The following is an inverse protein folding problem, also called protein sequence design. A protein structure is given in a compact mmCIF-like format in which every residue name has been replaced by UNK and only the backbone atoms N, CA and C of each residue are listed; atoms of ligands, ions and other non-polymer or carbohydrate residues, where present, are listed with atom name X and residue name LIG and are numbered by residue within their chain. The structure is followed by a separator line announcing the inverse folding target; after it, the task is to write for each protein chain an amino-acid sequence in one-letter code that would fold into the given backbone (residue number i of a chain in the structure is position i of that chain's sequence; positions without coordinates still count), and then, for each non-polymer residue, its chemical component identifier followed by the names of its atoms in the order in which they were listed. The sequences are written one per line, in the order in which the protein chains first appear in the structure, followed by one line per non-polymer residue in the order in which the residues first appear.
data_IF_285334145174
#
_entry.id   IF_285334145174
#
_cell.length_a   1.000
_cell.length_b   1.000
_cell.length_c   1.000
_cell.angle_alpha   90.00
_cell.angle_beta   90.00
_cell.angle_gamma   90.00
#
_symmetry.space_group_name_H-M   'P 1'
#
loop_
_entity.id
_entity.type
_entity.pdbx_description
1 polymer ?
#
# COMPACT_ATOMS: atom_id res chain seq x y z
N UNK A 1 5.32 1.68 -3.43
CA UNK A 1 4.15 1.77 -2.51
C UNK A 1 4.41 2.65 -1.26
N UNK A 2 5.61 1.97 -0.23
CA UNK A 2 5.90 2.26 0.91
C UNK A 2 6.69 3.59 0.92
N UNK A 3 6.88 4.30 0.15
CA UNK A 3 7.23 5.48 -0.01
C UNK A 3 6.15 6.42 -0.30
N UNK A 4 5.23 6.54 -0.79
CA UNK A 4 3.81 6.77 -0.84
C UNK A 4 3.38 6.83 0.09
N UNK A 5 3.19 6.04 0.66
CA UNK A 5 1.97 5.80 2.33
C UNK A 5 2.84 6.51 3.47
N UNK A 6 3.76 6.59 3.73
CA UNK A 6 4.94 7.33 4.59
C UNK A 6 4.76 8.61 4.18
N UNK A 7 5.06 9.26 3.20
CA UNK A 7 4.55 10.43 2.59
C UNK A 7 3.06 11.27 2.50
N UNK A 8 2.34 10.51 2.93
CA UNK A 8 0.28 10.83 3.01
C UNK A 8 0.46 11.06 4.29
N UNK A 9 1.81 10.49 5.61
CA UNK A 9 1.84 10.44 6.81
C UNK A 9 2.41 11.86 6.97
N UNK A 10 2.79 12.15 5.75
CA UNK A 10 4.17 13.64 6.46
C UNK A 10 5.59 13.08 6.62
N UNK A 11 5.94 12.10 6.32
CA UNK A 11 7.01 11.46 6.65
C UNK A 11 7.91 11.03 5.58
N UNK A 12 9.07 12.29 5.21
CA UNK A 12 9.85 12.37 4.20
C UNK A 12 10.81 10.89 3.98
N UNK A 13 10.98 10.55 2.84
CA UNK A 13 11.69 9.46 2.74
C UNK A 13 12.03 8.99 1.46
N UNK A 14 13.06 8.24 0.98
CA UNK A 14 13.77 8.38 0.00
C UNK A 14 13.66 6.57 -0.49
N UNK A 15 14.10 5.90 -1.43
CA UNK A 15 14.21 4.65 -1.39
C UNK A 15 15.82 5.15 -2.33
N UNK A 16 16.68 3.84 -1.52
CA UNK A 16 17.61 3.63 -2.42
C UNK A 16 17.65 2.31 -2.93
N UNK A 17 18.81 1.68 -4.02
CA UNK A 17 19.14 0.55 -4.20
C UNK A 17 18.33 0.03 -5.34
N UNK A 18 17.38 1.42 -6.07
CA UNK A 18 16.36 0.70 -6.97
C UNK A 18 16.76 -0.07 -7.96
N UNK A 19 17.88 1.06 -8.53
CA UNK A 19 18.92 0.46 -9.45
C UNK A 19 19.44 -0.27 -9.62
N UNK A 20 19.99 -1.05 -8.68
CA UNK A 20 20.41 -2.40 -8.55
C UNK A 20 19.20 -3.10 -8.54
N UNK A 21 18.54 -3.06 -7.91
CA UNK A 21 17.26 -4.12 -8.52
C UNK A 21 16.77 -4.54 -9.83
N UNK A 22 16.91 -3.46 -10.76
CA UNK A 22 17.04 -3.90 -12.72
C UNK A 22 18.20 -4.63 -13.15
N UNK A 23 19.48 -5.07 -12.37
CA UNK A 23 20.28 -5.74 -12.42
C UNK A 23 20.27 -7.33 -12.08
N UNK A 24 18.83 -7.39 -11.48
CA UNK A 24 18.41 -8.90 -11.25
C UNK A 24 18.40 -9.77 -12.20
N UNK A 25 19.71 -10.79 -11.67
CA UNK A 25 20.49 -11.89 -12.55
C UNK A 25 21.81 -12.17 -12.46
N UNK A 26 22.53 -10.96 -12.43
CA UNK A 26 24.11 -10.84 -11.62
C UNK A 26 24.59 -10.63 -11.12
N UNK A 27 23.51 -10.24 -9.86
CA UNK A 27 24.29 -9.76 -8.62
C UNK A 27 23.35 -10.25 -7.62
N UNK A 28 23.96 -11.03 -6.25
CA UNK A 28 23.19 -11.52 -5.29
C UNK A 28 22.32 -10.23 -4.59
N UNK A 29 20.60 -11.38 -4.13
CA UNK A 29 20.38 -10.48 -3.59
C UNK A 29 20.61 -10.69 -1.95
N UNK A 30 21.20 -9.53 -2.00
CA UNK A 30 21.36 -9.14 -0.11
C UNK A 30 21.11 -8.20 0.20
N UNK A 31 21.14 -7.72 1.01
CA UNK A 31 20.21 -6.83 1.79
C UNK A 31 20.92 -5.34 1.32
N UNK A 32 22.02 -5.39 0.98
CA UNK A 32 22.62 -4.49 0.18
C UNK A 32 22.29 -4.01 -1.34
N UNK A 33 22.04 -5.17 -1.64
CA UNK A 33 21.13 -5.01 -3.20
C UNK A 33 20.07 -4.91 -3.30
N UNK A 34 18.98 -5.01 -1.92
CA UNK A 34 17.16 -4.80 -2.17
C UNK A 34 17.28 -3.26 -1.75
N UNK A 35 16.10 -3.03 -3.00
CA UNK A 35 15.89 -1.75 -2.79
C UNK A 35 15.18 -1.32 -0.98
N UNK A 36 15.13 -0.49 -0.76
CA UNK A 36 15.12 -0.17 0.94
C UNK A 36 14.61 1.37 1.08
N UNK A 37 13.86 1.49 2.12
CA UNK A 37 12.86 3.05 2.20
C UNK A 37 13.88 3.26 3.36
N UNK A 38 14.22 4.39 3.39
CA UNK A 38 15.05 5.24 4.36
C UNK A 38 14.27 6.62 4.72
N UNK A 39 14.08 7.01 5.86
CA UNK A 39 13.67 8.07 6.68
C UNK A 39 14.36 9.19 6.60
N UNK A 40 14.07 10.01 6.40
CA UNK A 40 15.14 11.58 6.22
C UNK A 40 15.36 11.97 7.84
N UNK A 41 14.10 12.22 8.54
CA UNK A 41 14.09 12.79 10.04
C UNK A 41 13.98 11.15 10.87
N UNK A 42 15.01 10.64 11.93
CA UNK A 42 14.94 9.64 12.36
C UNK A 42 14.48 10.30 13.84
N UNK A 43 13.76 11.21 14.43
CA UNK A 43 12.68 11.22 14.96
C UNK A 43 11.83 10.43 14.82
N UNK A 44 11.13 10.59 13.38
CA UNK A 44 10.49 9.62 12.75
C UNK A 44 10.45 8.16 12.68
N UNK A 45 11.59 8.00 12.93
CA UNK A 45 10.93 5.88 12.90
C UNK A 45 10.76 5.39 13.68
N UNK A 46 9.94 5.78 14.48
CA UNK A 46 8.86 4.77 15.38
C UNK A 46 7.89 4.97 14.82
N UNK A 47 7.06 6.24 14.32
CA UNK A 47 5.83 6.53 14.02
C UNK A 47 6.09 5.78 12.38
N UNK A 48 7.14 5.81 11.51
CA UNK A 48 6.79 5.19 10.35
C UNK A 48 7.53 4.07 10.41
N UNK A 49 7.69 3.04 11.61
CA UNK A 49 7.41 1.79 11.40
C UNK A 49 6.36 1.26 12.32
N UNK A 50 5.40 1.99 12.45
CA UNK A 50 3.90 1.71 13.06
C UNK A 50 2.95 1.79 11.90
N UNK A 51 3.47 3.17 11.02
CA UNK A 51 2.61 2.81 9.85
C UNK A 51 2.88 1.23 8.92
N UNK A 52 4.40 1.14 8.27
CA UNK A 52 4.78 0.26 8.09
C UNK A 52 4.04 -1.22 8.82
N UNK A 53 4.04 -1.27 9.77
CA UNK A 53 3.48 -2.48 10.35
C UNK A 53 1.81 -2.45 10.17
N UNK A 54 0.69 -1.66 10.35
CA UNK A 54 -0.48 -1.04 9.74
C UNK A 54 -0.70 -1.29 8.55
N UNK A 55 0.36 -0.83 7.63
CA UNK A 55 -0.26 -1.18 6.52
C UNK A 55 0.58 -2.96 6.20
N UNK A 56 1.19 -3.59 6.45
CA UNK A 56 1.68 -4.72 6.38
C UNK A 56 0.46 -5.73 6.82
N UNK A 57 -0.11 -5.79 7.70
CA UNK A 57 -1.29 -6.25 8.25
C UNK A 57 -2.36 -6.12 7.39
N UNK A 58 -2.93 -7.01 6.72
CA UNK A 58 -3.96 -7.61 6.08
C UNK A 58 -5.70 -7.08 6.38
N UNK A 59 -5.64 -7.20 7.89
CA UNK A 59 -6.64 -7.30 8.74
C UNK A 59 -6.76 -5.69 9.22
N UNK A 60 -5.60 -4.92 9.28
CA UNK A 60 -5.72 -3.42 9.53
C UNK A 60 -6.49 -2.22 8.51
N UNK A 61 -5.92 -3.02 6.78
CA UNK A 61 -6.47 -2.04 6.26
C UNK A 61 -8.14 -1.80 6.35
N UNK A 62 -8.23 -0.62 6.76
CA UNK A 62 -9.55 0.31 6.97
C UNK A 62 -10.10 0.08 5.22
N UNK A 63 -9.09 0.28 4.69
CA UNK A 63 -9.76 1.23 2.91
C UNK A 63 -9.97 -0.65 2.37
N UNK A 64 -9.90 -1.97 3.41
CA UNK A 64 -10.93 -2.85 2.71
C UNK A 64 -11.77 -3.60 4.05
N UNK A 65 -12.29 -3.13 5.02
CA UNK A 65 -13.07 -3.01 5.38
C UNK A 65 -14.66 -2.62 5.68
N UNK A 66 -15.22 -2.00 3.86
CA UNK A 66 -16.16 -1.52 3.73
C UNK A 66 -17.02 -2.61 3.58
N UNK A 67 -17.94 -3.15 3.58
CA UNK A 67 -18.98 -4.43 3.87
C UNK A 67 -19.50 -4.02 2.15
N UNK A 68 -19.38 -5.58 1.56
CA UNK A 68 -19.83 -5.94 0.46
C UNK A 68 -21.22 -5.76 0.36
N UNK A 69 -21.55 -4.88 -1.19
CA UNK A 69 -23.34 -4.51 -0.82
C UNK A 69 -23.75 -5.44 -2.14
N UNK A 70 -25.27 -5.52 -2.00
CA UNK A 70 -26.07 -6.11 -3.24
C UNK A 70 -26.83 -4.96 -4.34
N UNK A 71 -25.99 -4.89 -5.35
CA UNK A 71 -26.84 -3.72 -6.47
C UNK A 71 -28.02 -3.94 -6.60
N UNK A 72 -29.20 -3.30 -6.41
CA UNK A 72 -30.31 -2.91 -6.46
C UNK A 72 -31.54 -3.11 -7.79
N UNK A 73 -30.09 -3.10 -8.89
CA UNK A 73 -30.36 -2.88 -10.18
C UNK A 73 -29.99 -4.09 -11.16
N UNK A 74 -29.19 -4.77 -11.07
CA UNK A 74 -28.73 -6.11 -11.26
C UNK A 74 -28.38 -7.39 -9.97
N UNK A 75 -28.67 -6.90 -9.02
CA UNK A 75 -28.66 -8.42 -8.22
C UNK A 75 -27.14 -8.55 -7.67
N UNK A 76 -26.40 -7.84 -8.51
CA UNK A 76 -25.16 -8.46 -7.94
C UNK A 76 -23.65 -8.03 -6.98
N UNK A 77 -23.20 -8.83 -6.16
CA UNK A 77 -21.93 -8.21 -5.32
C UNK A 77 -21.10 -7.95 -5.57
N UNK A 78 -21.08 -6.58 -4.70
CA UNK A 78 -20.07 -5.49 -5.24
C UNK A 78 -19.48 -5.34 -3.78
N UNK A 79 -17.82 -5.13 -4.06
CA UNK A 79 -17.37 -4.71 -2.55
C UNK A 79 -17.37 -3.40 -2.51
N UNK A 80 -17.10 -2.90 -1.15
CA UNK A 80 -17.45 -1.89 -0.27
C UNK A 80 -16.77 -1.04 -0.57
N UNK A 81 -15.59 -1.24 -1.44
CA UNK A 81 -14.49 -0.30 -1.96
C UNK A 81 -15.04 0.81 -3.20
N UNK A 82 -16.06 0.19 -3.69
CA UNK A 82 -16.49 0.44 -5.02
C UNK A 82 -18.20 1.02 -4.63
N UNK A 83 -18.16 2.52 -5.04
CA UNK A 83 -19.01 3.14 -5.14
C UNK A 83 -20.28 3.05 -7.03
N UNK A 84 -20.15 2.19 -7.73
CA UNK A 84 -20.76 1.90 -8.71
C UNK A 84 -20.61 0.59 -8.40
N UNK A 85 -22.10 0.03 -9.37
CA UNK A 85 -21.51 -1.68 -9.42
C UNK A 85 -20.76 -2.31 -10.70
N UNK A 86 -19.83 -2.94 -10.24
CA UNK A 86 -19.34 -3.15 -11.46
C UNK A 86 -19.82 -3.31 -12.52
N UNK A 87 -20.81 -4.37 -12.75
CA UNK A 87 -21.50 -5.62 -13.60
C UNK A 87 -22.23 -4.37 -14.47
N UNK A 88 -23.01 -3.27 -13.79
CA UNK A 88 -24.29 -2.72 -14.70
C UNK A 88 -23.43 -1.06 -14.53
N UNK A 89 -22.64 -0.62 -13.48
CA UNK A 89 -22.46 1.13 -13.45
C UNK A 89 -23.14 2.00 -12.76
N UNK A 90 -24.50 1.09 -11.93
CA UNK A 90 -24.97 2.10 -11.09
C UNK A 90 -24.61 2.19 -9.61
N UNK A 91 -24.95 3.64 -9.25
CA UNK A 91 -24.92 3.57 -8.12
C UNK A 91 -25.07 2.84 -6.91
N UNK A 92 -24.82 2.78 -5.77
CA UNK A 92 -24.89 1.89 -4.31
C UNK A 92 -26.01 2.56 -3.97
#
# INVERSE_FOLDING_TARGET
MLKGILESYGIASEVRGETLYSARGELPITAETAPSVWIVDDSKLDEARTIVKDFENPHSNKFTDEEKWICEFCGEDSEGQFTECWNCGKPR
#
